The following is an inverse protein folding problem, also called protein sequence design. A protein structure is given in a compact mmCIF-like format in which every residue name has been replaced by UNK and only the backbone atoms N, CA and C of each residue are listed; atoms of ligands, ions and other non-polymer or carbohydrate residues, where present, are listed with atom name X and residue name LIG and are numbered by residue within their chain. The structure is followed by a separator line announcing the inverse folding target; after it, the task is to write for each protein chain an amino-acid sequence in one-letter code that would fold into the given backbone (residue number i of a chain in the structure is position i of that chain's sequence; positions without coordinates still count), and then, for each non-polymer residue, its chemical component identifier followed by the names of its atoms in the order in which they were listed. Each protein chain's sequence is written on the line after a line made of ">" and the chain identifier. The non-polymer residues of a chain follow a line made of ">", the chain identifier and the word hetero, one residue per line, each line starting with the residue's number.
data_IF_909356467178
#
_entry.id   IF_909356467178
#
_cell.length_a   1.000
_cell.length_b   1.000
_cell.length_c   1.000
_cell.angle_alpha   90.00
_cell.angle_beta   90.00
_cell.angle_gamma   90.00
#
_symmetry.space_group_name_H-M   'P 1'
#
loop_
_entity.id
_entity.type
_entity.pdbx_description
1 polymer ?
#
# COMPACT_ATOMS: atom_id res chain seq x y z
N UNK A 1 -14.36 -17.87 -1.96
CA UNK A 1 -14.13 -16.53 -2.10
C UNK A 1 -14.46 -15.72 -2.87
N UNK A 2 -14.96 -14.88 -2.07
CA UNK A 2 -16.26 -13.90 -2.47
C UNK A 2 -14.94 -12.63 -2.90
N UNK A 3 -15.23 -12.88 -4.32
CA UNK A 3 -14.58 -11.38 -5.22
C UNK A 3 -15.55 -9.97 -4.89
N UNK A 4 -14.92 -9.02 -3.54
CA UNK A 4 -14.90 -7.65 -3.75
C UNK A 4 -15.23 -7.29 -5.06
N UNK A 5 -16.35 -6.99 -5.79
CA UNK A 5 -16.61 -6.16 -6.90
C UNK A 5 -15.72 -4.80 -6.42
N UNK A 6 -14.96 -4.15 -7.19
CA UNK A 6 -14.23 -3.09 -7.18
C UNK A 6 -14.94 -2.39 -7.90
N UNK A 7 -16.10 -1.17 -7.56
CA UNK A 7 -16.77 -0.31 -8.35
C UNK A 7 -15.36 1.38 -8.37
N UNK A 8 -14.91 0.78 -9.61
CA UNK A 8 -14.13 1.88 -9.70
C UNK A 8 -14.81 3.40 -9.62
N UNK A 9 -15.07 4.22 -8.64
CA UNK A 9 -15.46 5.69 -9.21
C UNK A 9 -14.65 6.55 -9.63
N UNK A 10 -15.22 7.61 -10.12
CA UNK A 10 -15.07 8.97 -10.78
C UNK A 10 -13.73 9.63 -9.36
N UNK A 11 -12.45 9.51 -10.08
CA UNK A 11 -11.44 10.34 -9.36
C UNK A 11 -11.49 11.52 -8.79
N UNK A 12 -12.88 12.30 -9.95
CA UNK A 12 -13.29 13.83 -9.17
C UNK A 12 -14.28 13.78 -8.08
N UNK A 13 -15.09 12.87 -7.88
CA UNK A 13 -15.96 12.55 -6.65
C UNK A 13 -14.73 12.19 -5.40
N UNK A 14 -13.46 12.17 -5.48
CA UNK A 14 -12.86 11.64 -4.24
C UNK A 14 -11.53 13.14 -4.37
N UNK A 15 -11.32 13.56 -5.45
CA UNK A 15 -10.65 14.98 -4.80
C UNK A 15 -10.67 15.78 -5.42
N UNK A 16 -10.26 16.93 -4.29
CA UNK A 16 -10.39 18.49 -5.51
C UNK A 16 -9.00 19.61 -5.70
N UNK A 17 -9.03 20.15 -6.38
CA UNK A 17 -8.13 20.86 -6.23
C UNK A 17 -7.59 21.51 -5.34
N UNK A 18 -6.20 22.15 -4.98
CA UNK A 18 -5.95 22.54 -3.63
C UNK A 18 -6.31 21.87 -2.48
N UNK A 19 -6.39 20.29 -2.34
CA UNK A 19 -6.62 19.67 -1.48
C UNK A 19 -5.62 19.20 -0.91
N UNK A 20 -4.96 19.58 0.25
CA UNK A 20 -3.51 19.01 0.53
C UNK A 20 -3.94 17.38 1.15
N UNK A 21 -3.10 16.62 0.71
CA UNK A 21 -3.38 15.10 1.12
C UNK A 21 -1.32 14.56 1.88
N UNK A 22 -2.01 13.55 2.38
CA UNK A 22 -0.63 13.04 3.38
C UNK A 22 -0.54 11.90 1.66
N UNK A 23 0.80 12.11 0.85
CA UNK A 23 1.34 11.43 -0.20
C UNK A 23 2.80 10.27 0.81
N UNK A 24 3.05 9.22 -0.14
CA UNK A 24 4.81 9.26 0.18
C UNK A 24 5.23 8.92 -1.35
N UNK A 25 6.28 9.20 -1.41
CA UNK A 25 7.30 8.93 -2.95
C UNK A 25 7.58 7.20 -2.90
N UNK A 26 7.18 6.74 -3.99
CA UNK A 26 7.10 5.38 -4.72
C UNK A 26 8.40 5.39 -5.44
N UNK A 27 8.58 6.39 -6.80
CA UNK A 27 9.49 6.40 -7.82
C UNK A 27 9.85 7.74 -7.79
N UNK A 28 11.67 7.98 -7.80
CA UNK A 28 11.91 9.48 -8.01
C UNK A 28 11.11 9.64 -8.97
N UNK A 29 11.62 11.31 -9.57
CA UNK A 29 11.18 11.70 -10.55
C UNK A 29 12.08 11.17 -11.83
N UNK A 30 11.17 11.51 -13.11
CA UNK A 30 11.80 11.02 -13.97
C UNK A 30 11.72 12.17 -15.51
N UNK A 31 13.04 12.90 -15.61
CA UNK A 31 12.82 13.76 -16.76
C UNK A 31 11.96 15.04 -16.58
N UNK A 32 10.85 14.87 -17.31
CA UNK A 32 9.70 16.16 -16.97
C UNK A 32 8.82 15.51 -16.26
N UNK A 33 8.76 14.20 -15.93
CA UNK A 33 7.30 14.10 -14.63
C UNK A 33 8.15 13.95 -13.38
N UNK A 34 7.16 14.65 -12.75
CA UNK A 34 7.26 14.29 -11.32
C UNK A 34 7.16 12.91 -10.63
N UNK A 35 7.73 12.80 -9.31
CA UNK A 35 7.40 12.40 -8.73
C UNK A 35 6.21 11.14 -8.59
N UNK A 36 6.38 9.79 -8.71
CA UNK A 36 5.49 9.00 -8.23
C UNK A 36 4.93 8.57 -7.07
N UNK A 37 3.33 8.97 -6.31
CA UNK A 37 2.64 9.14 -5.26
C UNK A 37 2.00 8.23 -4.65
N UNK A 38 1.97 7.78 -3.60
CA UNK A 38 1.03 7.03 -3.20
C UNK A 38 -0.01 7.23 -2.19
N UNK A 39 -0.66 6.94 -1.42
CA UNK A 39 -1.81 7.76 0.12
C UNK A 39 -1.59 6.39 0.76
N UNK A 40 -1.07 5.06 0.24
CA UNK A 40 -0.78 3.86 1.05
C UNK A 40 0.68 3.93 2.08
N UNK A 41 0.44 4.92 2.60
CA UNK A 41 1.65 4.67 3.98
C UNK A 41 2.65 3.95 4.40
N UNK A 42 3.65 3.59 4.41
CA UNK A 42 4.39 2.45 4.49
C UNK A 42 5.77 2.72 5.74
N UNK A 43 5.66 2.26 7.14
CA UNK A 43 6.75 2.36 7.75
C UNK A 43 7.55 1.58 8.18
N UNK A 44 8.57 0.97 7.59
CA UNK A 44 9.33 -0.14 7.10
C UNK A 44 10.07 0.03 8.75
N UNK A 45 10.26 -0.71 9.37
CA UNK A 45 11.11 -1.17 10.34
C UNK A 45 12.01 -2.61 10.51
N UNK A 46 12.87 -3.11 11.24
CA UNK A 46 13.62 -4.23 10.52
C UNK A 46 12.90 -5.06 10.70
N UNK A 47 11.47 -5.69 11.63
CA UNK A 47 10.67 -7.06 10.99
C UNK A 47 9.52 -6.69 10.43
N UNK A 48 9.14 -5.52 10.82
CA UNK A 48 7.60 -5.24 10.27
C UNK A 48 7.61 -4.02 9.46
N UNK A 49 6.60 -3.94 8.40
CA UNK A 49 5.91 -3.08 7.51
C UNK A 49 4.53 -2.59 8.59
N UNK A 50 4.73 -1.45 8.74
CA UNK A 50 3.41 -0.86 9.60
C UNK A 50 3.00 0.09 8.11
N UNK A 51 1.88 -0.45 8.37
CA UNK A 51 0.43 0.29 6.62
C UNK A 51 -0.73 1.02 7.25
N UNK A 52 -0.54 1.64 8.19
CA UNK A 52 -1.74 2.48 8.50
C UNK A 52 -3.26 2.28 7.88
N UNK A 53 -4.62 1.98 8.10
CA UNK A 53 -5.23 1.86 7.39
C UNK A 53 -5.54 0.14 6.62
N UNK A 54 -4.39 -0.25 6.49
CA UNK A 54 -4.71 -1.25 5.73
C UNK A 54 -5.25 -2.64 5.77
N UNK A 55 -6.36 -3.28 5.56
CA UNK A 55 -7.26 -4.24 5.84
C UNK A 55 -7.25 -5.45 5.83
N UNK A 56 -5.70 -5.86 5.57
CA UNK A 56 -4.91 -7.27 5.72
C UNK A 56 -3.39 -6.88 6.27
N UNK A 57 -3.37 -8.33 7.11
CA UNK A 57 -1.81 -8.19 6.88
C UNK A 57 -1.12 -9.82 6.68
N UNK A 58 -0.02 -9.50 6.09
CA UNK A 58 0.83 -10.34 4.96
C UNK A 58 2.01 -10.89 6.06
N UNK A 59 2.48 -11.78 5.91
CA UNK A 59 3.82 -12.74 6.10
C UNK A 59 4.52 -12.43 4.73
N UNK A 60 5.92 -12.12 4.81
CA UNK A 60 7.16 -12.33 4.02
C UNK A 60 6.99 -13.44 2.66
N UNK A 61 6.82 -13.54 1.80
CA UNK A 61 6.70 -14.83 0.57
C UNK A 61 8.43 -15.40 0.87
N UNK A 62 9.26 -14.94 0.91
CA UNK A 62 10.46 -15.76 1.32
C UNK A 62 10.52 -16.33 3.15
N UNK A 63 9.31 -16.40 3.47
CA UNK A 63 9.52 -16.93 4.82
C UNK A 63 9.03 -17.95 4.39
N UNK A 64 9.89 -18.89 4.29
CA UNK A 64 9.08 -20.89 4.07
C UNK A 64 7.62 -20.81 5.20
N UNK A 65 6.91 -21.60 5.22
CA UNK A 65 6.10 -22.23 6.47
C UNK A 65 6.62 -23.50 6.82
N UNK A 66 7.42 -22.91 7.81
CA UNK A 66 7.72 -24.80 8.54
C UNK A 66 6.92 -24.47 9.51
N UNK A 67 5.80 -25.42 9.38
CA UNK A 67 4.82 -26.04 10.32
C UNK A 67 5.54 -26.87 11.23
N UNK A 68 5.81 -26.38 11.98
CA UNK A 68 6.53 -27.34 12.90
C UNK A 68 5.21 -28.18 13.18
N UNK A 69 5.03 -29.61 12.72
CA UNK A 69 4.50 -30.29 13.00
C UNK A 69 5.23 -30.94 14.80
N UNK A 70 4.56 -30.43 15.80
CA UNK A 70 5.24 -31.23 17.21
C UNK A 70 4.56 -32.75 16.95
N UNK A 71 5.07 -33.89 16.71
CA UNK A 71 5.05 -35.07 17.25
C UNK A 71 5.85 -35.80 17.65
#
# INVERSE_FOLDING_TARGET
>A
MSKKQFTVRDISELVRQGQDLMVQVVKDPLGTKGARLTTDITLPSRYLVFMPGASHVGVSQRIEAKVNASA
#
